data_IF_628663324374
#
_entry.id   IF_628663324374
#
_cell.length_a   1.000
_cell.length_b   1.000
_cell.length_c   1.000
_cell.angle_alpha   90.00
_cell.angle_beta   90.00
_cell.angle_gamma   90.00
#
_symmetry.space_group_name_H-M   'P 1'
#
loop_
_entity.id
_entity.type
_entity.pdbx_description
1 polymer ?
#
# COMPACT_ATOMS: atom_id res chain seq x y z
N UNK A 1 -1.43 6.34 2.48
CA UNK A 1 -2.14 4.97 3.16
C UNK A 1 -2.87 4.23 2.48
N UNK A 2 -3.94 4.55 1.18
CA UNK A 2 -5.10 4.21 0.40
C UNK A 2 -4.65 2.79 -0.03
N UNK A 3 -3.46 2.73 -0.89
CA UNK A 3 -3.12 1.35 -1.35
C UNK A 3 -3.20 -0.32 -0.84
N UNK A 4 -3.51 -0.26 0.48
CA UNK A 4 -4.26 -1.80 0.80
C UNK A 4 -5.47 -1.84 0.50
N UNK A 5 -6.74 -0.74 0.84
CA UNK A 5 -7.81 -0.74 0.41
C UNK A 5 -8.25 -0.84 -1.04
N UNK A 6 -7.57 -0.23 -1.59
CA UNK A 6 -7.68 -0.46 -3.36
C UNK A 6 -7.32 -1.66 -3.37
N UNK A 7 -6.18 -2.04 -3.04
CA UNK A 7 -5.73 -3.62 -3.25
C UNK A 7 -7.10 -4.40 -3.08
N UNK A 8 -7.29 -4.75 -1.86
CA UNK A 8 -8.77 -5.30 -1.78
C UNK A 8 -9.78 -5.12 -2.49
N UNK A 9 -10.46 -4.22 -2.93
CA UNK A 9 -11.14 -3.98 -3.86
C UNK A 9 -10.83 -4.61 -5.15
N UNK A 10 -9.42 -4.95 -5.67
CA UNK A 10 -8.78 -5.39 -6.78
C UNK A 10 -8.76 -6.94 -6.38
N UNK A 11 -9.00 -7.14 -5.34
CA UNK A 11 -8.79 -8.71 -5.11
C UNK A 11 -10.24 -9.41 -5.02
N UNK A 12 -11.16 -8.48 -4.35
CA UNK A 12 -12.01 -9.16 -4.15
C UNK A 12 -12.31 -9.98 -3.18
N UNK A 13 -13.03 -10.96 -3.48
CA UNK A 13 -12.94 -12.40 -2.20
C UNK A 13 -13.49 -11.74 -0.89
N UNK A 14 -13.20 -12.55 0.57
CA UNK A 14 -13.94 -12.22 1.33
C UNK A 14 -13.25 -11.14 2.50
N UNK A 15 -14.50 -10.48 2.79
CA UNK A 15 -13.55 -9.35 3.65
C UNK A 15 -13.05 -10.09 5.37
N UNK A 16 -12.10 -10.01 5.83
CA UNK A 16 -11.64 -10.63 7.05
C UNK A 16 -12.73 -10.13 8.29
N UNK A 17 -13.23 -8.92 8.53
CA UNK A 17 -13.94 -8.69 9.43
C UNK A 17 -15.24 -8.98 9.51
N UNK A 18 -16.20 -8.40 8.18
CA UNK A 18 -17.64 -8.67 8.28
C UNK A 18 -17.67 -9.85 7.74
N UNK A 19 -17.19 -10.87 6.51
CA UNK A 19 -16.91 -11.88 5.75
C UNK A 19 -17.84 -11.89 4.89
N UNK A 20 -18.35 -10.53 4.37
CA UNK A 20 -18.67 -10.51 2.98
C UNK A 20 -18.06 -10.22 1.81
N UNK A 21 -18.82 -11.01 0.80
CA UNK A 21 -18.07 -11.08 -0.39
C UNK A 21 -18.22 -9.86 -1.56
N UNK A 22 -17.16 -9.36 -1.49
CA UNK A 22 -16.63 -8.15 -2.94
C UNK A 22 -16.85 -8.44 -4.24
N UNK A 23 -17.42 -10.21 -4.55
CA UNK A 23 -16.72 -10.65 -5.94
C UNK A 23 -15.25 -11.27 -6.10
N UNK A 24 -15.61 -11.58 -7.71
CA UNK A 24 -14.48 -12.30 -7.99
C UNK A 24 -13.29 -10.94 -8.14
N UNK A 25 -11.76 -11.64 -8.33
CA UNK A 25 -10.93 -10.50 -8.58
C UNK A 25 -11.06 -9.67 -9.87
N UNK A 26 -10.58 -8.70 -9.84
CA UNK A 26 -10.32 -7.82 -10.84
C UNK A 26 -8.89 -7.67 -11.67
N UNK A 27 -8.36 -8.33 -11.28
CA UNK A 27 -6.96 -8.74 -11.45
C UNK A 27 -6.79 -8.50 -12.85
N UNK A 28 -7.69 -9.18 -13.74
CA UNK A 28 -7.42 -9.00 -15.21
C UNK A 28 -8.02 -7.61 -16.14
N UNK A 29 -9.10 -6.81 -15.07
CA UNK A 29 -9.29 -5.55 -15.90
C UNK A 29 -8.37 -4.56 -15.21
N UNK A 30 -7.41 -4.64 -14.31
CA UNK A 30 -6.73 -3.74 -13.72
C UNK A 30 -5.39 -4.26 -14.76
N UNK A 31 -4.74 -3.07 -15.58
CA UNK A 31 -4.26 -2.96 -16.59
C UNK A 31 -2.88 -2.47 -15.50
N UNK A 32 -2.79 -2.04 -14.65
CA UNK A 32 -2.01 -1.16 -13.62
C UNK A 32 -2.03 -0.53 -12.94
N UNK A 33 -1.39 -0.95 -11.66
CA UNK A 33 -1.94 -0.47 -10.35
C UNK A 33 -0.79 0.33 -10.33
N UNK A 34 -0.68 1.48 -9.43
CA UNK A 34 0.18 2.54 -8.85
C UNK A 34 0.02 2.78 -6.83
N UNK A 35 0.31 2.41 -6.57
CA UNK A 35 0.74 2.23 -5.09
C UNK A 35 1.75 3.66 -4.75
N UNK A 36 1.42 5.25 -4.24
CA UNK A 36 2.02 5.74 -4.26
C UNK A 36 2.00 5.86 -2.11
N UNK A 37 3.47 5.75 -1.67
CA UNK A 37 3.34 5.69 -0.27
C UNK A 37 2.29 4.94 0.42
N UNK A 38 2.46 3.66 -0.11
CA UNK A 38 1.27 2.73 -0.18
C UNK A 38 1.78 2.08 1.65
N UNK A 39 0.72 1.80 2.67
CA UNK A 39 1.12 1.02 3.81
C UNK A 39 0.69 -0.21 3.15
N UNK A 40 1.59 -1.14 2.93
CA UNK A 40 1.04 -2.41 1.99
C UNK A 40 1.60 -3.64 2.89
N UNK A 41 2.53 -3.04 3.97
CA UNK A 41 3.13 -3.86 4.70
C UNK A 41 2.46 -3.72 6.50
N UNK A 42 2.52 -2.20 6.47
CA UNK A 42 1.80 -1.73 8.07
C UNK A 42 1.78 -0.08 7.79
N UNK A 43 1.53 0.58 8.85
CA UNK A 43 2.17 2.14 8.91
C UNK A 43 2.42 2.29 10.49
N UNK A 44 3.58 1.35 11.06
CA UNK A 44 3.93 0.66 12.08
C UNK A 44 4.34 2.32 13.03
N UNK A 45 4.77 3.64 12.46
CA UNK A 45 5.06 5.12 13.01
C UNK A 45 3.67 5.55 13.64
N UNK A 46 2.58 5.56 12.36
CA UNK A 46 1.46 5.81 12.68
C UNK A 46 0.92 4.97 13.32
N UNK A 47 1.01 3.90 13.73
CA UNK A 47 -0.05 2.92 14.81
C UNK A 47 0.56 2.86 15.93
N UNK A 48 2.15 3.04 16.24
CA UNK A 48 3.01 3.38 18.23
C UNK A 48 2.11 4.68 18.21
N UNK A 49 1.99 6.05 17.53
CA UNK A 49 1.40 6.90 17.40
C UNK A 49 -0.24 7.07 17.96
N UNK A 50 -0.86 6.21 17.46
CA UNK A 50 -2.15 6.42 16.95
C UNK A 50 -3.00 5.01 17.43
N UNK A 51 -2.24 4.02 18.24
CA UNK A 51 -2.63 2.54 18.37
C UNK A 51 -4.11 2.42 19.22
N UNK A 52 -5.18 3.33 19.59
CA UNK A 52 -6.10 3.21 19.81
C UNK A 52 -6.81 3.82 19.46
N UNK A 53 -6.76 4.08 17.51
CA UNK A 53 -7.35 3.92 16.68
C UNK A 53 -8.18 3.06 16.13
N UNK A 54 -9.42 3.28 15.56
CA UNK A 54 -9.62 1.91 14.29
C UNK A 54 -9.05 1.74 12.80
N UNK A 55 -7.90 2.67 12.66
CA UNK A 55 -7.17 2.19 11.57
C UNK A 55 -6.11 1.36 11.74
N UNK A 56 -6.04 1.45 12.73
CA UNK A 56 -4.62 0.55 13.44
C UNK A 56 -5.29 -0.98 14.48
N UNK A 57 -6.11 -1.36 14.13
CA UNK A 57 -6.46 -2.57 14.94
C UNK A 57 -5.76 -3.83 13.92
N UNK A 58 -6.19 -5.20 14.92
CA UNK A 58 -5.40 -6.44 14.21
C UNK A 58 -6.01 -7.07 13.79
N UNK A 59 -7.63 -6.96 12.81
CA UNK A 59 -8.49 -7.10 12.18
C UNK A 59 -8.64 -6.77 10.65
N UNK A 60 -9.00 -5.44 10.80
CA UNK A 60 -9.12 -4.62 9.27
C UNK A 60 -8.22 -3.36 8.75
N UNK A 61 -7.17 -2.84 10.18
CA UNK A 61 -6.08 -2.44 10.40
C UNK A 61 -4.80 -2.45 9.37
N UNK A 62 -4.45 -1.48 9.42
CA UNK A 62 -2.63 -1.10 8.98
C UNK A 62 -1.97 -1.29 9.95
N UNK A 63 -1.86 -1.91 11.25
CA UNK A 63 -1.07 -2.54 11.92
C UNK A 63 -0.45 -3.58 11.11
N UNK A 64 1.06 -3.61 11.59
CA UNK A 64 2.07 -5.24 11.49
C UNK A 64 1.63 -6.46 11.79
N UNK A 65 1.15 -7.27 10.99
CA UNK A 65 0.41 -8.16 11.28
C UNK A 65 -1.27 -8.19 11.17
N UNK A 66 -1.86 -7.28 10.61
CA UNK A 66 -3.40 -7.71 11.12
C UNK A 66 -3.79 -8.66 9.54
N UNK A 67 -5.37 -9.11 9.73
CA UNK A 67 -5.53 -9.53 9.09
C UNK A 67 -5.57 -9.56 8.03
N UNK A 68 -6.26 -8.28 7.46
CA UNK A 68 -6.36 -7.42 6.69
C UNK A 68 -5.44 -7.63 5.65
N UNK A 69 -4.01 -6.68 6.11
CA UNK A 69 -2.92 -6.78 5.25
C UNK A 69 -1.95 -8.17 5.19
N UNK A 70 -2.30 -9.28 5.91
CA UNK A 70 -2.09 -10.45 5.45
C UNK A 70 -3.25 -11.41 4.50
N UNK A 71 -4.29 -10.81 4.40
CA UNK A 71 -5.02 -11.19 2.95
C UNK A 71 -4.75 -10.59 2.06
N UNK A 72 -4.32 -9.51 2.03
CA UNK A 72 -3.96 -8.68 0.83
C UNK A 72 -2.80 -8.61 -0.34
N UNK A 73 -1.84 -9.24 0.50
CA UNK A 73 -0.62 -9.28 0.28
C UNK A 73 0.29 -10.45 -0.73
N UNK A 74 -0.98 -10.75 -1.47
CA UNK A 74 -0.36 -11.36 -2.79
C UNK A 74 -0.46 -11.49 -4.10
N UNK A 75 0.18 -10.43 -4.49
CA UNK A 75 1.02 -9.84 -5.49
C UNK A 75 0.44 -8.43 -6.36
N UNK A 76 1.52 -7.77 -7.12
CA UNK A 76 1.44 -6.40 -7.52
C UNK A 76 2.52 -5.22 -7.55
N UNK A 77 2.47 -3.82 -8.27
CA UNK A 77 3.68 -3.25 -8.31
C UNK A 77 3.62 -1.87 -7.34
N UNK A 78 4.53 -1.08 -6.90
CA UNK A 78 4.22 0.12 -6.34
C UNK A 78 5.96 1.55 -6.18
N UNK A 79 5.69 2.22 -5.55
CA UNK A 79 6.09 3.69 -5.65
C UNK A 79 6.19 3.75 -4.15
N UNK A 80 7.47 4.47 -3.92
CA UNK A 80 7.42 4.55 -2.34
C UNK A 80 8.97 6.02 -1.66
N UNK A 81 8.85 6.19 -1.34
CA UNK A 81 9.72 7.28 -0.27
C UNK A 81 10.51 6.63 0.95
N UNK A 82 12.12 6.96 1.00
CA UNK A 82 12.77 6.38 2.48
C UNK A 82 12.47 7.38 3.08
N UNK A 83 12.26 8.83 3.38
CA UNK A 83 12.06 10.17 3.78
C UNK A 83 10.51 9.93 4.56
N UNK A 84 9.84 9.55 4.59
CA UNK A 84 8.23 8.73 4.71
C UNK A 84 8.42 8.47 6.58
N UNK A 85 7.64 9.29 7.02
CA UNK A 85 7.65 8.88 8.58
C UNK A 85 6.26 8.96 9.21
N UNK A 86 5.41 8.91 8.04
CA UNK A 86 3.99 9.14 8.68
C UNK A 86 3.68 7.08 8.73
N UNK A 87 3.77 6.94 7.34
CA UNK A 87 3.90 5.05 6.91
C UNK A 87 4.98 4.83 7.29
N UNK A 88 6.32 5.22 7.51
CA UNK A 88 7.39 4.36 7.21
C UNK A 88 8.47 4.29 6.51
N UNK A 89 9.63 3.99 6.30
CA UNK A 89 10.43 3.29 5.37
C UNK A 89 10.54 1.97 5.34
N UNK A 90 10.96 1.23 6.38
CA UNK A 90 10.96 -0.14 6.84
C UNK A 90 9.53 -0.73 7.62
N UNK A 91 9.10 -1.96 7.42
CA UNK A 91 8.15 -2.35 8.05
C UNK A 91 8.16 -3.32 9.03
N UNK A 92 7.95 -3.49 10.14
CA UNK A 92 7.75 -4.52 10.66
C UNK A 92 8.38 -5.73 10.65
N UNK A 93 8.74 -6.32 9.96
CA UNK A 93 8.94 -7.59 9.37
C UNK A 93 10.41 -7.48 8.33
N UNK A 94 10.96 -6.19 8.80
CA UNK A 94 12.54 -5.83 7.91
C UNK A 94 12.20 -5.54 6.37
N UNK A 95 11.03 -5.36 5.97
CA UNK A 95 11.16 -5.42 4.47
C UNK A 95 10.53 -4.05 4.22
N UNK A 96 10.11 -3.31 3.40
CA UNK A 96 9.67 -2.06 3.07
C UNK A 96 8.12 -1.83 3.09
N UNK A 97 7.95 -0.87 3.82
CA UNK A 97 6.40 -0.55 4.05
C UNK A 97 5.43 -0.95 3.26
N UNK A 98 6.09 -0.01 1.43
CA UNK A 98 5.45 0.18 0.47
C UNK A 98 5.51 -1.10 -0.12
N UNK A 99 6.62 -2.18 -0.13
CA UNK A 99 6.66 -3.46 -0.91
C UNK A 99 5.95 -3.94 -0.65
N UNK A 100 5.29 -4.61 -2.60
CA UNK A 100 4.49 -5.66 -2.59
C UNK A 100 5.22 -6.73 -2.99
N UNK A 101 4.68 -8.08 -2.63
CA UNK A 101 5.28 -9.11 -3.46
C UNK A 101 4.95 -9.32 -4.58
N UNK A 102 5.88 -10.08 -5.11
CA UNK A 102 5.80 -9.90 -7.33
C UNK A 102 5.51 -8.72 -7.34
N UNK A 103 5.92 -7.69 -7.42
CA UNK A 103 5.93 -6.03 -7.94
C UNK A 103 6.78 -6.66 -9.27
N UNK A 104 6.53 -5.66 -10.07
CA UNK A 104 6.96 -5.57 -11.43
C UNK A 104 8.15 -4.57 -11.31
N UNK A 105 8.21 -3.23 -10.54
CA UNK A 105 8.65 -2.11 -10.23
C UNK A 105 9.10 -1.33 -9.46
N UNK A 106 9.94 -0.86 -8.51
CA UNK A 106 9.74 0.43 -7.41
C UNK A 106 10.67 1.64 -7.68
N UNK A 107 9.54 2.35 -7.71
CA UNK A 107 10.78 3.66 -7.86
C UNK A 107 10.87 4.52 -6.04
N UNK A 108 11.94 4.45 -5.96
CA UNK A 108 12.99 5.43 -4.53
C UNK A 108 12.72 6.51 -4.96
N UNK A 109 11.98 7.19 -4.18
CA UNK A 109 12.52 8.81 -3.91
C UNK A 109 13.17 8.92 -2.40
N UNK A 110 13.97 10.09 -2.64
CA UNK A 110 15.19 10.56 -1.60
C UNK A 110 14.19 11.67 -1.34
N UNK A 111 14.58 12.16 -0.18
CA UNK A 111 14.27 13.28 0.87
C UNK A 111 12.65 14.34 0.44
N UNK A 112 11.87 13.07 -0.04
CA UNK A 112 10.39 13.41 0.11
C UNK A 112 9.54 12.80 1.66
N UNK A 113 8.68 14.04 2.08
CA UNK A 113 7.93 13.48 3.54
C UNK A 113 6.99 12.79 2.83
N UNK A 114 5.80 12.42 3.59
CA UNK A 114 4.46 11.61 3.28
C UNK A 114 3.66 12.69 2.20
N UNK A 115 3.24 13.34 2.74
CA UNK A 115 2.52 14.47 1.81
C UNK A 115 3.26 15.34 0.58
N UNK A 116 4.38 15.24 0.56
CA UNK A 116 5.08 15.47 -0.62
C UNK A 116 5.25 14.77 -1.44
N UNK A 117 5.82 13.50 -1.38
CA UNK A 117 5.56 12.15 -2.55
C UNK A 117 4.55 12.33 -3.18
N UNK A 118 3.19 12.45 -2.42
CA UNK A 118 2.45 12.34 -3.23
C UNK A 118 1.62 13.36 -4.23
N UNK A 119 2.24 14.36 -3.72
CA UNK A 119 2.07 15.91 -4.67
C UNK A 119 2.80 15.87 -6.20
N UNK A 120 4.16 15.27 -5.56
CA UNK A 120 5.31 15.65 -6.61
C UNK A 120 5.68 14.19 -7.19
N UNK A 121 4.56 13.42 -7.31
CA UNK A 121 4.96 12.09 -7.97
C UNK A 121 3.56 11.87 -9.57
N UNK A 122 3.07 13.60 -9.33
CA UNK A 122 2.03 13.14 -10.14
C UNK A 122 2.27 12.99 -11.62
N UNK A 123 3.35 13.77 -12.05
CA UNK A 123 3.73 13.64 -13.33
C UNK A 123 4.17 12.06 -13.69
N UNK A 124 5.37 11.71 -12.91
CA UNK A 124 5.99 9.99 -12.95
C UNK A 124 4.76 9.09 -13.25
N UNK A 125 3.56 9.15 -11.98
CA UNK A 125 2.52 8.45 -12.23
C UNK A 125 1.43 8.35 -13.64
N UNK A 126 2.16 10.30 -14.45
CA UNK A 126 0.98 10.23 -15.55
C UNK A 126 1.83 9.39 -16.66
N UNK A 127 3.34 9.51 -16.65
CA UNK A 127 4.04 8.75 -17.46
C UNK A 127 3.85 7.49 -17.11
N UNK A 128 4.22 7.14 -16.52
CA UNK A 128 3.14 5.22 -16.13
C UNK A 128 2.75 4.42 -16.85
N UNK A 129 1.32 5.55 -16.55
CA UNK A 129 0.16 5.21 -16.82
C UNK A 129 0.43 5.10 -18.79
N UNK A 130 0.88 6.27 -19.31
CA UNK A 130 1.01 6.39 -20.63
C UNK A 130 1.62 5.55 -20.99
N UNK A 131 2.92 4.25 -20.32
CA UNK A 131 3.78 3.98 -21.17
C UNK A 131 5.09 4.59 -21.65
N UNK A 132 4.93 5.60 -20.90
CA UNK A 132 6.57 6.28 -21.20
C UNK A 132 7.28 6.25 -20.12
N UNK A 133 8.41 6.14 -20.68
CA UNK A 133 9.96 5.95 -19.81
C UNK A 133 10.24 6.91 -19.06
N UNK A 134 10.66 6.44 -17.73
CA UNK A 134 10.82 7.63 -16.77
C UNK A 134 12.53 8.07 -17.08
#
# INVERSE_FOLDING_TARGET
MGSPMARKAILGGICVDTGQYLGLPLTNLVHTFIGVAGANRDAEPLCKLLAWTEPCNQINGISCNSAFLRDINSVISVIRSIYDTIVGNIACDGQSVSSINGQNDEIVLKNYSHPMIIYATQDIIYRIVQGLKN
#
